data_IF_296627773154
#
_entry.id   IF_296627773154
#
_cell.length_a   1.000
_cell.length_b   1.000
_cell.length_c   1.000
_cell.angle_alpha   90.00
_cell.angle_beta   90.00
_cell.angle_gamma   90.00
#
_symmetry.space_group_name_H-M   'P 1'
#
loop_
_entity.id
_entity.type
_entity.pdbx_description
1 polymer ?
#
# COMPACT_ATOMS: atom_id res chain seq x y z
N UNK A 1 -5.72 4.10 -48.81
CA UNK A 1 -4.91 5.01 -48.96
C UNK A 1 -3.53 4.35 -48.33
N UNK A 2 -2.23 5.06 -48.53
CA UNK A 2 -1.38 4.42 -48.07
C UNK A 2 -0.66 5.56 -46.69
N UNK A 3 -0.90 5.01 -45.42
CA UNK A 3 -0.54 6.24 -44.74
C UNK A 3 0.70 5.74 -44.18
N UNK A 4 1.62 7.02 -43.64
CA UNK A 4 3.18 7.08 -43.08
C UNK A 4 3.19 6.72 -41.27
N UNK A 5 3.73 6.08 -40.82
CA UNK A 5 4.05 5.73 -39.45
C UNK A 5 5.65 5.86 -38.96
N UNK A 6 5.77 6.54 -37.32
CA UNK A 6 7.11 6.39 -37.02
C UNK A 6 6.64 5.01 -36.18
N UNK A 7 7.57 4.27 -36.28
CA UNK A 7 7.81 3.06 -35.65
C UNK A 7 9.23 2.92 -34.90
N UNK A 8 8.60 2.46 -33.55
CA UNK A 8 10.47 2.72 -32.65
C UNK A 8 10.21 1.38 -32.30
N UNK A 9 10.93 0.53 -32.57
CA UNK A 9 11.52 -0.85 -32.21
C UNK A 9 11.97 -0.79 -30.67
N UNK A 10 12.56 -2.27 -30.50
CA UNK A 10 12.76 -2.81 -29.08
C UNK A 10 13.94 -1.73 -28.26
N UNK A 11 14.56 -1.83 -29.59
CA UNK A 11 16.44 -0.90 -29.05
C UNK A 11 15.93 0.99 -29.10
N UNK A 12 14.66 1.41 -29.06
CA UNK A 12 14.54 2.54 -29.16
C UNK A 12 14.66 3.38 -30.66
N UNK A 13 14.79 2.89 -31.52
CA UNK A 13 15.16 2.69 -32.70
C UNK A 13 14.04 3.51 -33.71
N UNK A 14 14.10 4.50 -34.07
CA UNK A 14 13.00 4.94 -34.86
C UNK A 14 13.18 4.46 -36.30
N UNK A 15 11.90 4.68 -36.71
CA UNK A 15 12.02 4.40 -38.32
C UNK A 15 10.60 4.83 -38.78
N UNK A 16 10.91 5.22 -40.26
CA UNK A 16 9.55 6.09 -40.87
C UNK A 16 9.03 4.59 -41.49
N UNK A 17 7.53 4.40 -41.56
CA UNK A 17 6.99 3.03 -42.28
C UNK A 17 5.74 3.63 -43.24
N UNK A 18 6.13 3.03 -44.40
CA UNK A 18 4.44 3.65 -45.15
C UNK A 18 4.09 2.54 -45.19
N UNK A 19 2.28 1.79 -44.89
CA UNK A 19 1.89 1.16 -45.12
C UNK A 19 0.59 1.24 -45.30
N UNK A 20 -0.17 0.57 -46.53
CA UNK A 20 -1.80 0.73 -46.48
C UNK A 20 -2.38 -0.02 -45.47
N UNK A 21 -1.93 -1.01 -44.59
CA UNK A 21 -2.72 -1.70 -44.04
C UNK A 21 -2.03 -2.42 -42.54
N UNK A 22 -2.55 -3.13 -41.62
CA UNK A 22 -1.84 -3.31 -40.42
C UNK A 22 -0.47 -4.91 -40.65
N UNK A 23 -1.13 -5.52 -41.73
CA UNK A 23 -0.51 -6.59 -42.08
C UNK A 23 1.05 -6.32 -43.01
N UNK A 24 0.88 -5.22 -43.80
CA UNK A 24 2.09 -4.69 -44.64
C UNK A 24 2.78 -4.30 -43.50
N UNK A 25 2.37 -3.06 -42.59
CA UNK A 25 3.35 -2.59 -41.66
C UNK A 25 3.61 -3.45 -40.50
N UNK A 26 3.47 -4.65 -40.33
CA UNK A 26 4.19 -5.66 -39.57
C UNK A 26 5.25 -6.22 -40.41
N UNK A 27 4.93 -6.23 -41.56
CA UNK A 27 6.06 -6.89 -42.54
C UNK A 27 7.07 -6.19 -42.58
N UNK A 28 6.50 -4.84 -42.89
CA UNK A 28 8.03 -3.71 -42.70
C UNK A 28 8.70 -3.66 -41.25
N UNK A 29 7.74 -3.61 -40.38
CA UNK A 29 8.41 -3.37 -39.20
C UNK A 29 9.80 -4.56 -38.71
N UNK A 30 9.02 -5.91 -39.54
CA UNK A 30 9.70 -6.95 -38.78
C UNK A 30 11.47 -7.11 -39.74
N UNK A 31 11.23 -6.55 -40.87
CA UNK A 31 12.50 -6.40 -41.72
C UNK A 31 13.52 -5.44 -41.54
N UNK A 32 12.65 -4.07 -40.94
CA UNK A 32 13.39 -2.91 -40.60
C UNK A 32 14.21 -3.50 -39.46
N UNK A 33 13.70 -4.18 -38.09
CA UNK A 33 13.80 -4.35 -36.90
C UNK A 33 14.43 -5.37 -36.47
N UNK A 34 14.53 -6.52 -37.74
CA UNK A 34 15.45 -7.90 -37.81
C UNK A 34 14.58 -8.58 -36.63
N UNK A 35 13.63 -8.57 -36.81
CA UNK A 35 12.95 -9.35 -35.85
C UNK A 35 12.54 -11.12 -36.45
N UNK A 36 12.41 -11.57 -35.90
CA UNK A 36 12.22 -13.01 -36.56
C UNK A 36 10.90 -13.40 -36.87
N UNK A 37 10.68 -14.66 -37.72
CA UNK A 37 9.53 -14.38 -38.77
C UNK A 37 8.49 -15.23 -37.76
N UNK A 38 9.43 -16.46 -36.17
CA UNK A 38 7.97 -17.00 -35.42
C UNK A 38 7.59 -15.97 -33.89
N UNK A 39 8.24 -14.87 -34.06
CA UNK A 39 8.32 -14.32 -32.86
C UNK A 39 6.85 -13.13 -33.08
N UNK A 40 6.28 -13.64 -31.69
CA UNK A 40 4.62 -12.42 -31.70
C UNK A 40 5.51 -11.32 -31.75
N UNK A 41 4.65 -9.93 -32.07
CA UNK A 41 4.75 -8.69 -31.99
C UNK A 41 3.59 -7.90 -31.51
N UNK A 42 3.62 -7.28 -30.50
CA UNK A 42 2.69 -6.48 -29.61
C UNK A 42 2.96 -4.78 -30.58
N UNK A 43 1.81 -4.10 -30.97
CA UNK A 43 2.03 -2.57 -31.15
C UNK A 43 1.36 -2.11 -30.32
N UNK A 44 1.67 -1.11 -30.18
CA UNK A 44 1.07 -0.33 -29.17
C UNK A 44 1.50 1.10 -29.66
N UNK A 45 0.41 2.43 -28.77
CA UNK A 45 0.64 3.89 -28.75
C UNK A 45 1.25 4.07 -27.54
N UNK A 46 1.36 5.04 -27.71
CA UNK A 46 2.63 5.49 -26.34
C UNK A 46 1.95 6.28 -24.92
N UNK A 47 0.89 5.58 -24.61
CA UNK A 47 0.15 5.50 -23.78
C UNK A 47 0.07 3.99 -23.27
N UNK A 48 0.64 3.38 -24.31
CA UNK A 48 0.29 1.34 -24.30
C UNK A 48 -0.82 0.87 -24.47
N UNK A 49 -2.13 1.40 -24.79
CA UNK A 49 -2.82 0.96 -25.87
C UNK A 49 -2.84 0.34 -27.12
N UNK A 50 -2.67 -1.18 -27.14
CA UNK A 50 -2.49 -2.05 -27.81
C UNK A 50 -3.40 -1.79 -29.14
N UNK A 51 -2.76 -1.71 -30.22
CA UNK A 51 -3.01 -1.42 -31.88
C UNK A 51 -3.65 -2.77 -32.92
N UNK A 52 -4.37 -3.04 -32.67
CA UNK A 52 -4.95 -4.10 -33.46
C UNK A 52 -5.15 -4.06 -34.86
N UNK A 53 -5.87 -4.96 -35.80
CA UNK A 53 -6.34 -4.36 -36.96
C UNK A 53 -7.06 -3.88 -37.68
N UNK A 54 -8.33 -3.45 -36.70
CA UNK A 54 -9.40 -2.69 -36.48
C UNK A 54 -8.75 -0.85 -36.26
N UNK A 55 -8.31 -1.15 -34.93
CA UNK A 55 -7.55 0.35 -34.18
C UNK A 55 -6.44 0.91 -35.39
N UNK A 56 -5.74 0.32 -36.15
CA UNK A 56 -4.87 0.50 -37.06
C UNK A 56 -5.28 1.10 -38.23
N UNK A 57 -6.80 1.09 -38.73
CA UNK A 57 -7.65 1.55 -39.39
C UNK A 57 -8.08 3.74 -39.23
N UNK A 58 -8.09 3.27 -37.92
CA UNK A 58 -8.57 4.75 -37.53
C UNK A 58 -7.40 5.90 -37.39
N UNK A 59 -6.22 5.19 -36.91
CA UNK A 59 -4.98 6.20 -36.67
C UNK A 59 -4.69 7.49 -37.88
N UNK A 60 -4.25 8.19 -37.81
CA UNK A 60 -3.69 9.03 -38.31
C UNK A 60 -2.47 9.17 -38.94
N UNK A 61 -1.82 9.95 -39.67
CA UNK A 61 -1.22 10.47 -40.51
C UNK A 61 0.15 10.51 -39.61
N UNK A 62 1.66 10.14 -39.36
CA UNK A 62 2.38 10.53 -38.88
C UNK A 62 2.38 9.57 -37.20
N UNK A 63 1.47 8.87 -36.51
CA UNK A 63 1.10 8.41 -34.98
C UNK A 63 2.23 7.77 -35.27
N UNK A 64 2.78 7.44 -33.90
CA UNK A 64 3.82 6.98 -33.29
C UNK A 64 3.64 5.62 -32.50
N UNK A 65 3.89 4.56 -33.06
CA UNK A 65 3.78 3.24 -32.99
C UNK A 65 4.86 2.40 -32.02
N UNK A 66 4.95 1.90 -30.87
CA UNK A 66 5.63 0.87 -30.25
C UNK A 66 5.82 -0.16 -30.79
N UNK A 67 7.03 -1.31 -31.12
CA UNK A 67 7.09 -2.55 -31.44
C UNK A 67 7.53 -3.20 -30.43
N UNK A 68 7.13 -4.57 -29.78
CA UNK A 68 7.71 -4.76 -28.32
C UNK A 68 7.32 -6.37 -28.89
N UNK A 69 8.31 -7.34 -28.66
CA UNK A 69 7.90 -8.58 -28.24
C UNK A 69 7.31 -9.13 -27.80
N UNK A 70 6.29 -10.08 -27.66
CA UNK A 70 4.94 -10.21 -26.83
C UNK A 70 5.80 -10.47 -25.11
N UNK A 71 6.60 -11.18 -25.09
CA UNK A 71 6.92 -11.20 -23.81
C UNK A 71 7.90 -10.38 -23.03
N UNK A 72 8.67 -9.45 -24.01
CA UNK A 72 8.93 -8.06 -23.49
C UNK A 72 7.92 -7.14 -22.75
N UNK A 73 6.83 -7.61 -23.40
CA UNK A 73 5.44 -6.40 -23.19
C UNK A 73 5.19 -7.15 -21.62
N UNK A 74 4.77 -8.32 -21.67
CA UNK A 74 4.31 -8.81 -20.80
C UNK A 74 5.13 -8.36 -19.57
N UNK A 75 6.67 -8.97 -19.34
CA UNK A 75 7.44 -8.38 -18.44
C UNK A 75 7.33 -6.62 -18.44
N UNK A 76 7.28 -5.50 -18.99
CA UNK A 76 7.11 -4.94 -18.69
C UNK A 76 5.72 -4.14 -17.96
N UNK A 77 4.46 -4.69 -18.37
CA UNK A 77 3.51 -4.44 -18.16
C UNK A 77 3.22 -5.30 -16.12
N UNK A 78 4.21 -6.08 -16.16
CA UNK A 78 4.58 -6.28 -13.88
C UNK A 78 5.34 -5.79 -13.75
N UNK A 79 6.49 -4.96 -14.21
CA UNK A 79 6.86 -4.31 -13.76
C UNK A 79 6.51 -2.52 -13.38
N UNK A 80 5.45 -2.33 -14.26
CA UNK A 80 4.59 -1.13 -14.20
C UNK A 80 3.37 -1.26 -13.13
N UNK A 81 3.16 -2.37 -12.91
CA UNK A 81 1.75 -3.07 -12.51
C UNK A 81 2.85 -3.12 -10.41
N UNK A 82 3.39 -3.93 -10.73
CA UNK A 82 4.80 -4.06 -9.38
C UNK A 82 4.54 -2.20 -8.75
N UNK A 83 4.93 -1.46 -9.46
CA UNK A 83 5.69 0.00 -9.54
C UNK A 83 4.18 0.92 -9.28
N UNK A 84 3.27 0.46 -9.60
CA UNK A 84 2.54 1.01 -9.13
C UNK A 84 1.12 0.76 -8.08
N UNK A 85 1.83 -0.74 -7.30
CA UNK A 85 1.28 -1.77 -6.19
C UNK A 85 2.22 -0.95 -5.22
N UNK A 86 3.57 -0.47 -5.28
CA UNK A 86 4.56 -0.02 -4.26
C UNK A 86 4.04 1.51 -4.31
N UNK A 87 3.76 2.24 -5.52
CA UNK A 87 3.64 3.37 -5.36
C UNK A 87 2.27 3.47 -3.62
N UNK A 88 1.01 2.36 -4.47
CA UNK A 88 0.32 2.67 -3.32
C UNK A 88 0.89 2.14 -1.94
N UNK A 89 1.25 0.85 -1.87
CA UNK A 89 1.88 0.71 -0.23
C UNK A 89 2.95 1.48 0.47
N UNK A 90 3.79 2.63 -0.44
CA UNK A 90 4.51 3.36 -0.06
C UNK A 90 4.20 4.98 0.10
N UNK A 91 2.95 5.45 -0.47
CA UNK A 91 2.36 6.84 0.09
C UNK A 91 2.63 7.10 1.34
N UNK A 92 2.74 6.62 2.01
CA UNK A 92 2.54 6.98 3.74
C UNK A 92 4.48 7.16 3.90
N UNK A 93 4.92 7.00 3.03
CA UNK A 93 6.69 6.18 3.74
C UNK A 93 7.79 7.16 2.21
N UNK A 94 6.95 8.73 2.15
CA UNK A 94 8.06 9.04 1.19
C UNK A 94 9.46 9.04 0.81
N UNK A 95 10.28 8.85 1.84
CA UNK A 95 11.44 8.51 1.92
C UNK A 95 11.97 7.25 1.18
N UNK A 96 11.16 6.07 1.37
CA UNK A 96 11.39 4.66 0.72
C UNK A 96 10.52 4.65 -0.32
N UNK A 97 9.42 5.36 -0.94
CA UNK A 97 9.00 5.84 -2.00
C UNK A 97 9.70 6.04 -3.13
N UNK A 98 10.83 7.21 -2.86
CA UNK A 98 11.81 8.17 -3.72
C UNK A 98 12.99 6.80 -3.95
N UNK A 99 13.03 6.60 -2.88
CA UNK A 99 14.58 5.48 -2.99
C UNK A 99 14.04 3.77 -3.87
N UNK A 100 12.83 3.56 -3.76
CA UNK A 100 12.29 2.40 -4.65
C UNK A 100 11.92 2.60 -5.67
N UNK A 101 11.70 4.01 -5.98
CA UNK A 101 11.25 4.24 -7.46
C UNK A 101 12.38 4.45 -8.01
N UNK A 102 13.80 5.03 -7.60
CA UNK A 102 14.88 5.58 -8.23
C UNK A 102 15.66 3.92 -8.62
N UNK A 103 15.15 2.89 -7.94
CA UNK A 103 15.60 1.16 -8.15
C UNK A 103 14.97 0.83 -10.17
N UNK A 104 13.67 1.33 -9.87
CA UNK A 104 12.95 1.13 -10.99
C UNK A 104 13.06 1.99 -12.33
N UNK A 105 13.75 2.81 -12.36
CA UNK A 105 14.47 3.43 -13.16
C UNK A 105 15.37 2.96 -14.09
N UNK A 106 15.75 2.64 -13.57
CA UNK A 106 17.51 1.73 -14.32
C UNK A 106 16.63 0.33 -15.28
N UNK A 107 17.65 0.36 -16.21
CA UNK A 107 17.41 -1.30 -17.07
C UNK A 107 17.84 -2.28 -15.93
N UNK A 108 16.74 -2.59 -15.75
CA UNK A 108 16.62 -3.94 -14.33
C UNK A 108 17.43 -5.02 -14.66
N UNK A 109 18.89 -4.96 -14.40
CA UNK A 109 19.85 -5.89 -14.07
C UNK A 109 19.48 -6.40 -12.65
N UNK A 110 18.97 -8.36 -13.01
CA UNK A 110 19.02 -9.31 -11.96
C UNK A 110 19.36 -8.36 -10.20
N UNK A 111 20.70 -7.44 -10.01
CA UNK A 111 21.33 -7.46 -8.78
C UNK A 111 20.44 -6.14 -8.52
N UNK A 112 19.95 -5.31 -8.62
CA UNK A 112 18.83 -3.90 -8.30
C UNK A 112 17.67 -4.51 -8.19
N UNK A 113 17.11 -5.64 -8.58
CA UNK A 113 15.65 -5.91 -8.47
C UNK A 113 16.34 -7.28 -6.65
N UNK A 114 17.31 -7.72 -6.87
CA UNK A 114 17.53 -8.56 -5.82
C UNK A 114 18.13 -7.18 -4.47
N UNK A 115 18.63 -6.36 -4.91
CA UNK A 115 18.93 -5.40 -3.93
C UNK A 115 17.26 -4.74 -3.36
N UNK A 116 16.72 -4.43 -4.56
CA UNK A 116 15.05 -4.43 -4.11
C UNK A 116 14.29 -5.17 -2.96
N UNK A 117 14.54 -6.32 -3.24
CA UNK A 117 13.81 -7.39 -2.76
C UNK A 117 14.65 -7.31 -1.54
N UNK A 118 15.60 -7.43 -0.92
CA UNK A 118 16.48 -7.08 0.12
C UNK A 118 16.52 -6.40 0.59
N UNK A 119 16.25 -5.07 0.51
CA UNK A 119 15.54 -3.90 1.13
C UNK A 119 14.52 -3.35 1.55
N UNK A 120 13.01 -4.30 0.55
CA UNK A 120 11.82 -4.32 0.96
C UNK A 120 11.64 -5.80 2.19
N UNK A 121 12.75 -7.19 1.54
CA UNK A 121 12.97 -7.91 2.98
C UNK A 121 13.41 -7.60 4.55
N UNK A 122 14.31 -6.71 3.97
CA UNK A 122 15.09 -6.30 5.86
C UNK A 122 13.90 -4.54 6.25
N UNK A 123 12.89 -4.07 5.47
CA UNK A 123 12.34 -3.33 6.30
C UNK A 123 11.15 -3.49 5.98
N UNK A 124 10.36 -4.83 5.85
CA UNK A 124 9.26 -5.79 6.27
C UNK A 124 9.36 -6.15 7.83
N UNK A 125 10.26 -4.86 8.43
CA UNK A 125 10.80 -5.25 9.72
C UNK A 125 9.14 -4.75 10.13
N UNK A 126 8.18 -6.08 10.48
CA UNK A 126 6.88 -5.69 11.37
C UNK A 126 6.74 -5.68 12.48
N UNK A 127 6.55 -4.21 12.62
CA UNK A 127 7.21 -3.51 13.68
C UNK A 127 5.82 -3.43 14.42
N UNK A 128 4.52 -3.73 14.03
CA UNK A 128 3.19 -4.08 14.13
C UNK A 128 2.98 -5.45 14.62
N UNK A 129 4.03 -6.43 14.78
CA UNK A 129 4.15 -8.02 15.09
C UNK A 129 4.65 -7.28 16.63
N UNK A 130 5.66 -6.56 16.61
CA UNK A 130 7.09 -6.09 17.55
C UNK A 130 5.76 -5.58 18.94
N UNK A 131 5.77 -6.54 20.05
CA UNK A 131 5.12 -6.42 21.25
C UNK A 131 5.96 -5.74 22.30
N UNK A 132 7.26 -6.27 22.18
CA UNK A 132 7.69 -6.27 23.59
C UNK A 132 8.56 -4.62 23.14
N UNK A 133 9.05 -3.91 24.13
CA UNK A 133 9.66 -2.68 24.61
C UNK A 133 11.31 -3.41 23.85
N UNK A 134 11.56 -4.07 24.48
CA UNK A 134 12.99 -4.51 23.81
C UNK A 134 13.36 -5.06 22.27
N UNK A 135 11.75 -5.48 21.34
CA UNK A 135 12.33 -5.55 20.31
C UNK A 135 11.92 -4.16 19.36
N UNK A 136 11.40 -3.53 20.10
CA UNK A 136 10.51 -2.08 19.34
C UNK A 136 11.03 -1.13 20.42
N UNK A 137 12.22 -0.30 20.69
CA UNK A 137 12.38 0.17 21.67
C UNK A 137 11.76 2.05 21.46
N UNK A 138 11.85 2.54 20.14
CA UNK A 138 11.88 3.44 19.68
C UNK A 138 10.04 3.89 20.16
N UNK A 139 9.40 2.58 19.41
CA UNK A 139 7.58 3.07 20.11
C UNK A 139 7.23 2.98 21.29
N UNK A 140 8.08 3.14 22.25
CA UNK A 140 7.88 3.43 23.86
C UNK A 140 8.82 4.61 24.29
N UNK A 141 9.91 5.44 23.58
CA UNK A 141 10.00 6.71 23.19
C UNK A 141 9.25 7.39 24.14
N UNK A 142 9.54 8.54 24.89
CA UNK A 142 8.85 8.99 25.80
C UNK A 142 7.45 8.18 26.81
N UNK A 143 7.53 7.18 26.35
CA UNK A 143 6.82 6.44 27.60
C UNK A 143 7.29 6.27 28.88
N UNK A 144 6.62 5.97 29.61
CA UNK A 144 7.01 5.42 31.50
C UNK A 144 7.34 4.58 30.99
N UNK A 145 8.22 4.25 31.85
CA UNK A 145 9.67 3.61 32.05
C UNK A 145 9.01 1.69 32.45
N UNK A 146 7.40 2.03 33.01
CA UNK A 146 6.31 0.60 33.91
C UNK A 146 6.65 -0.07 32.61
N UNK A 147 6.25 0.27 31.25
CA UNK A 147 5.97 -0.22 30.32
C UNK A 147 6.53 -0.81 29.46
N UNK A 148 6.31 -2.22 29.38
CA UNK A 148 7.00 -3.57 29.03
C UNK A 148 6.23 -4.30 27.41
N UNK A 149 5.13 -3.84 27.09
CA UNK A 149 5.02 -4.18 26.04
C UNK A 149 3.28 -2.76 25.31
N UNK A 150 3.54 -2.92 24.04
CA UNK A 150 2.62 -2.27 23.59
C UNK A 150 1.04 -1.83 24.13
N UNK A 151 0.63 -3.29 24.43
CA UNK A 151 -0.91 -3.83 24.38
C UNK A 151 -0.86 -3.45 26.22
N UNK A 152 0.18 -3.26 27.30
CA UNK A 152 -0.01 -2.77 28.55
C UNK A 152 -0.22 -1.23 28.63
N UNK A 153 0.90 -0.65 27.29
CA UNK A 153 0.44 1.01 26.84
C UNK A 153 -1.23 0.91 26.63
N UNK A 154 -1.58 0.37 25.26
CA UNK A 154 -3.06 0.29 25.13
C UNK A 154 -3.70 0.37 26.19
N UNK A 155 -3.79 -0.92 26.82
CA UNK A 155 -4.55 -1.24 27.91
C UNK A 155 -5.06 -0.02 29.47
N UNK A 156 -3.99 0.93 29.37
CA UNK A 156 -3.56 1.58 30.32
C UNK A 156 -4.04 2.53 29.85
N UNK A 157 -4.16 3.00 28.46
CA UNK A 157 -4.50 4.31 27.97
C UNK A 157 -6.11 4.16 28.01
N UNK A 158 -6.54 3.07 27.38
CA UNK A 158 -8.37 2.23 27.78
C UNK A 158 -8.68 2.59 28.82
N UNK A 159 -8.15 2.22 30.14
CA UNK A 159 -8.71 2.52 31.06
C UNK A 159 -8.44 3.93 31.99
N UNK A 160 -7.39 4.82 31.19
CA UNK A 160 -7.09 6.66 31.64
C UNK A 160 -8.23 7.35 30.82
N UNK A 161 -9.06 6.70 29.69
CA UNK A 161 -10.11 7.59 29.40
C UNK A 161 -10.97 7.21 30.16
N UNK A 162 -11.24 5.69 30.59
CA UNK A 162 -12.78 5.76 31.36
C UNK A 162 -13.02 5.70 32.24
N UNK A 163 -11.44 5.98 33.00
CA UNK A 163 -11.25 6.80 34.75
C UNK A 163 -11.61 8.44 34.32
N UNK A 164 -11.23 8.89 33.50
CA UNK A 164 -11.31 10.33 33.01
C UNK A 164 -12.82 10.69 32.86
N UNK A 165 -13.54 10.24 31.87
CA UNK A 165 -14.95 9.91 31.77
C UNK A 165 -15.82 9.80 32.92
N UNK A 166 -15.45 8.89 33.60
CA UNK A 166 -16.48 8.80 35.43
C UNK A 166 -15.85 10.23 35.88
N UNK A 167 -14.36 10.59 36.15
CA UNK A 167 -13.86 12.01 36.88
C UNK A 167 -14.93 12.72 36.33
N UNK A 168 -15.18 13.43 35.24
CA UNK A 168 -15.72 14.34 34.61
C UNK A 168 -17.26 14.65 34.90
N UNK A 169 -18.14 13.10 34.55
CA UNK A 169 -19.08 12.60 35.40
C UNK A 169 -19.27 13.06 36.53
N UNK A 170 -18.81 12.62 37.49
CA UNK A 170 -18.33 13.01 38.44
C UNK A 170 -18.51 14.47 39.07
N UNK A 171 -17.51 15.03 38.30
CA UNK A 171 -17.80 16.74 38.17
C UNK A 171 -18.82 17.45 38.34
N UNK A 172 -19.84 16.47 36.83
CA UNK A 172 -21.16 17.69 36.48
C UNK A 172 -21.89 17.17 37.21
N UNK A 173 -22.37 16.17 37.50
CA UNK A 173 -23.64 15.76 38.76
C UNK A 173 -23.12 15.75 40.21
N UNK A 174 -22.45 15.53 40.35
CA UNK A 174 -22.40 15.82 42.17
C UNK A 174 -21.87 17.04 42.80
N UNK A 175 -23.00 17.91 42.62
CA UNK A 175 -23.07 19.25 43.44
C UNK A 175 -22.55 18.96 45.20
N UNK A 176 -22.06 19.68 45.40
CA UNK A 176 -21.62 20.12 46.91
C UNK A 176 -22.35 19.13 47.81
N UNK A 177 -23.94 19.66 47.78
CA UNK A 177 -24.52 19.31 49.03
C UNK A 177 -25.68 18.10 48.63
N UNK A 178 -25.31 17.20 47.59
CA UNK A 178 -26.29 16.41 47.04
C UNK A 178 -26.82 15.32 48.95
N UNK A 179 -27.89 15.31 48.65
CA UNK A 179 -28.08 13.93 49.80
C UNK A 179 -27.32 12.59 49.66
N UNK A 180 -26.93 11.91 50.39
CA UNK A 180 -26.47 10.74 50.08
C UNK A 180 -27.20 9.36 49.11
N UNK A 181 -28.77 9.54 49.63
CA UNK A 181 -28.88 8.35 49.03
C UNK A 181 -29.88 9.17 47.38
N UNK A 182 -29.20 10.47 47.11
CA UNK A 182 -29.54 11.26 46.24
C UNK A 182 -29.11 9.93 44.53
N UNK A 183 -30.59 10.40 44.02
CA UNK A 183 -30.05 9.53 42.56
C UNK A 183 -28.88 9.62 41.73
N UNK A 184 -28.23 10.76 41.81
CA UNK A 184 -27.05 11.27 41.11
C UNK A 184 -26.13 10.57 41.90
N UNK A 185 -25.93 10.51 43.22
CA UNK A 185 -24.86 9.51 43.72
C UNK A 185 -24.92 8.22 43.78
N UNK A 186 -26.17 7.77 43.61
CA UNK A 186 -26.57 6.06 43.69
C UNK A 186 -26.01 5.83 41.88
N UNK A 187 -26.36 6.88 40.95
CA UNK A 187 -26.02 6.18 39.48
C UNK A 187 -24.21 6.41 39.54
N UNK A 188 -23.76 7.72 40.23
CA UNK A 188 -22.19 7.22 40.17
C UNK A 188 -21.38 5.65 40.56
N UNK A 189 -22.46 6.03 41.57
CA UNK A 189 -21.70 4.57 42.75
C UNK A 189 -21.62 3.28 41.68
N UNK A 190 -23.44 3.09 41.25
CA UNK A 190 -23.00 2.23 40.54
C UNK A 190 -22.38 1.85 39.18
N UNK A 191 -22.47 2.84 38.57
CA UNK A 191 -21.29 3.14 37.20
C UNK A 191 -19.73 2.61 37.59
N UNK A 192 -18.97 2.93 39.11
CA UNK A 192 -18.19 2.84 39.43
C UNK A 192 -18.02 1.87 39.78
N UNK A 193 -18.75 1.09 40.55
CA UNK A 193 -18.54 -0.67 40.27
C UNK A 193 -18.83 -1.29 39.26
N UNK A 194 -19.61 -0.99 38.29
CA UNK A 194 -19.70 -1.94 36.86
C UNK A 194 -18.16 -1.89 36.20
N UNK A 195 -17.66 -0.22 36.00
CA UNK A 195 -15.78 -0.16 35.18
C UNK A 195 -15.24 -0.76 36.04
N UNK A 196 -15.21 -1.09 37.08
CA UNK A 196 -14.66 -1.50 38.23
C UNK A 196 -14.46 -2.89 37.93
N UNK A 197 -15.37 -3.56 37.93
CA UNK A 197 -16.01 -4.87 37.37
C UNK A 197 -15.74 -5.23 35.92
N UNK A 198 -15.78 -4.74 35.39
CA UNK A 198 -15.07 -4.04 33.98
C UNK A 198 -13.79 -4.18 33.65
N UNK A 199 -12.87 -3.74 34.52
CA UNK A 199 -11.12 -3.62 34.31
C UNK A 199 -11.74 -2.25 33.82
N UNK A 200 -12.63 -1.72 34.01
CA UNK A 200 -12.44 -0.11 33.12
C UNK A 200 -12.57 -0.11 31.61
N UNK A 201 -12.97 -1.40 30.92
CA UNK A 201 -12.80 -1.78 29.56
C UNK A 201 -11.04 -1.67 29.07
N UNK A 202 -10.82 -1.97 29.97
CA UNK A 202 -9.15 -2.13 29.59
C UNK A 202 -8.94 -2.78 28.09
N UNK A 203 -9.91 -3.99 27.75
CA UNK A 203 -9.59 -5.17 26.24
C UNK A 203 -9.92 -3.99 25.33
N UNK A 204 -10.88 -2.59 25.11
CA UNK A 204 -10.91 -2.09 23.94
C UNK A 204 -9.86 -1.95 23.06
N UNK A 205 -8.29 -1.27 23.82
CA UNK A 205 -7.65 -1.16 22.73
C UNK A 205 -6.31 -2.26 22.43
N UNK A 206 -6.94 -3.62 23.79
CA UNK A 206 -5.84 -4.85 23.27
C UNK A 206 -6.28 -5.84 22.43
N UNK A 207 -5.20 -5.97 21.37
CA UNK A 207 -5.21 -6.65 20.55
C UNK A 207 -5.04 -8.26 20.61
N UNK A 208 -4.46 -8.19 21.89
CA UNK A 208 -4.03 -9.36 22.43
C UNK A 208 -5.05 -9.56 23.60
N UNK A 209 -6.18 -9.31 23.19
CA UNK A 209 -7.73 -9.28 24.23
C UNK A 209 -8.27 -11.16 23.13
N UNK A 210 -8.45 -11.89 23.90
CA UNK A 210 -9.00 -13.65 23.60
C UNK A 210 -10.34 -13.47 22.89
N UNK A 211 -11.24 -12.46 23.52
CA UNK A 211 -12.44 -11.93 23.04
C UNK A 211 -12.51 -11.52 21.99
N UNK A 212 -12.62 -11.28 20.55
CA UNK A 212 -13.03 -10.14 19.32
C UNK A 212 -13.82 -9.22 19.97
N UNK A 213 -15.25 -9.76 20.72
CA UNK A 213 -16.46 -8.92 21.41
C UNK A 213 -15.35 -7.95 22.44
N UNK A 214 -14.44 -8.37 23.11
CA UNK A 214 -13.91 -7.23 23.74
C UNK A 214 -12.84 -6.19 23.42
N UNK A 215 -12.49 -6.46 22.20
CA UNK A 215 -11.43 -5.45 21.51
C UNK A 215 -12.35 -4.93 20.16
N UNK A 216 -11.70 -3.62 20.47
CA UNK A 216 -12.20 -2.52 18.93
C UNK A 216 -11.56 -2.84 17.89
N UNK A 217 -10.36 -3.38 18.02
CA UNK A 217 -9.17 -3.59 17.40
C UNK A 217 -9.32 -4.93 16.56
N UNK A 218 -8.64 -5.28 15.76
CA UNK A 218 -8.15 -6.64 14.76
C UNK A 218 -6.64 -7.29 15.71
N UNK A 219 -7.34 -8.68 15.65
CA UNK A 219 -6.49 -9.55 16.10
C UNK A 219 -4.62 -9.33 15.45
N UNK A 220 -3.86 -9.53 16.06
CA UNK A 220 -2.29 -9.70 16.11
C UNK A 220 -2.13 -11.16 15.03
N UNK A 221 -3.05 -12.18 15.31
CA UNK A 221 -2.81 -13.05 14.53
C UNK A 221 -3.61 -13.31 12.91
N UNK A 222 -4.51 -12.10 12.69
CA UNK A 222 -5.16 -12.19 11.50
C UNK A 222 -4.64 -10.99 10.63
N UNK A 223 -3.59 -10.65 10.67
CA UNK A 223 -2.46 -9.81 9.81
C UNK A 223 -1.53 -10.47 8.53
#
# INVERSE_FOLDING_TARGET
MTRHFVAIGPAQRKCGVVAANYREFLKKCRKKFNLKKHEAIIVTLDDRTEVDKEYFRVLVNGTKLFISKAKDFETVDYIHQLASFLHACLDRQPQLHNKVMSYLQDPISSKQAATLLEVIAKNTYDSIAQTSKDNDPEWFKELDTRFKTKEAVMRNSAETRMRSYLQHTEGELLAKNLPPDSPQKNAILFFKEKLHKSKYNASYFDRSAVLETERLCDSLWNI
#
